data_IF_087317583659
#
_entry.id   IF_087317583659
#
_cell.length_a   1.000
_cell.length_b   1.000
_cell.length_c   1.000
_cell.angle_alpha   90.00
_cell.angle_beta   90.00
_cell.angle_gamma   90.00
#
_symmetry.space_group_name_H-M   'P 1'
#
loop_
_entity.id
_entity.type
_entity.pdbx_description
1 polymer ?
#
# COMPACT_ATOMS: atom_id res chain seq x y z
N UNK A 1 -13.69 -8.67 -11.71
CA UNK A 1 -12.35 -8.51 -11.11
C UNK A 1 -12.94 -7.54 -10.47
N UNK A 2 -13.42 -7.84 -8.94
CA UNK A 2 -13.40 -6.56 -8.21
C UNK A 2 -11.65 -6.05 -7.38
N UNK A 3 -11.95 -4.92 -7.16
CA UNK A 3 -10.60 -4.27 -6.66
C UNK A 3 -11.05 -3.46 -5.19
N UNK A 4 -10.14 -3.64 -3.94
CA UNK A 4 -9.81 -3.31 -2.98
C UNK A 4 -8.71 -2.51 -2.87
N UNK A 5 -9.26 -0.67 -2.20
CA UNK A 5 -8.06 -0.48 -1.92
C UNK A 5 -7.77 0.34 -0.86
N UNK A 6 -6.55 0.08 -0.32
CA UNK A 6 -6.43 0.65 1.44
C UNK A 6 -5.40 1.49 1.71
N UNK A 7 -5.19 1.84 2.47
CA UNK A 7 -4.05 2.96 3.11
C UNK A 7 -3.23 2.66 4.31
N UNK A 8 -2.06 2.64 4.49
CA UNK A 8 -1.22 2.43 5.42
C UNK A 8 -1.08 3.22 5.83
N UNK A 9 -1.18 3.73 7.28
CA UNK A 9 -0.10 4.65 7.76
C UNK A 9 0.96 4.27 9.10
N UNK A 10 2.26 4.24 8.75
CA UNK A 10 2.93 3.97 9.45
C UNK A 10 4.10 5.29 9.93
N UNK A 11 3.94 4.55 11.23
CA UNK A 11 4.43 6.46 12.27
C UNK A 11 5.67 5.34 12.65
N UNK A 12 7.11 5.88 12.57
CA UNK A 12 8.37 5.54 12.30
C UNK A 12 9.57 6.89 12.39
N UNK A 13 10.49 6.64 13.25
CA UNK A 13 11.64 7.52 12.78
C UNK A 13 12.64 7.64 12.15
N UNK A 14 12.27 6.49 10.69
CA UNK A 14 12.98 6.32 9.69
C UNK A 14 13.03 7.42 8.56
N UNK A 15 14.14 8.07 8.21
CA UNK A 15 14.06 9.24 7.59
C UNK A 15 13.50 9.00 6.12
N UNK A 16 14.21 7.34 5.59
CA UNK A 16 14.16 7.08 4.34
C UNK A 16 12.83 6.07 3.61
N UNK A 17 12.07 5.76 5.05
CA UNK A 17 10.93 4.95 4.63
C UNK A 17 9.71 6.28 4.46
N UNK A 18 8.91 5.33 3.88
CA UNK A 18 7.63 6.06 3.45
C UNK A 18 6.77 6.05 4.69
N UNK A 19 5.58 6.54 5.15
CA UNK A 19 4.86 7.51 6.26
C UNK A 19 3.05 6.72 6.11
N UNK A 20 3.08 7.08 4.40
CA UNK A 20 1.55 6.03 4.03
C UNK A 20 2.08 5.49 2.75
N UNK A 21 1.33 4.65 2.41
CA UNK A 21 1.13 3.77 1.24
C UNK A 21 -0.16 3.53 1.13
N UNK A 22 -0.18 3.37 -0.15
CA UNK A 22 -1.64 3.33 -0.60
C UNK A 22 -1.44 1.67 -1.48
N UNK A 23 -2.45 0.94 -1.39
CA UNK A 23 -2.63 -0.29 -2.32
C UNK A 23 -3.82 -0.56 -3.10
N UNK A 24 -3.81 -0.94 -4.53
CA UNK A 24 -4.60 -1.35 -5.29
C UNK A 24 -4.38 -2.90 -5.23
N UNK A 25 -5.16 -3.45 -4.74
CA UNK A 25 -5.52 -5.48 -4.33
C UNK A 25 -6.72 -5.77 -4.95
N UNK A 26 -6.21 -6.80 -5.79
CA UNK A 26 -7.75 -7.75 -6.85
C UNK A 26 -8.04 -8.74 -5.81
N UNK A 27 -8.94 -9.40 -6.08
CA UNK A 27 -9.59 -10.60 -5.65
C UNK A 27 -9.35 -12.03 -4.60
N UNK A 28 -7.57 -11.99 -5.27
CA UNK A 28 -6.71 -13.24 -5.13
C UNK A 28 -5.39 -12.39 -3.85
N UNK A 29 -5.56 -11.05 -3.81
CA UNK A 29 -4.81 -10.50 -2.50
C UNK A 29 -3.65 -10.16 -3.07
N UNK A 30 -3.45 -10.19 -4.77
CA UNK A 30 -2.44 -9.56 -5.56
C UNK A 30 -2.21 -7.85 -5.49
N UNK A 31 -1.36 -7.36 -5.24
CA UNK A 31 -1.05 -5.66 -5.46
C UNK A 31 -0.47 -5.48 -6.66
N UNK A 32 -1.50 -4.63 -7.31
CA UNK A 32 -1.61 -4.39 -8.18
C UNK A 32 -0.75 -3.13 -9.01
N UNK A 33 -1.39 -2.21 -8.08
CA UNK A 33 -0.50 -0.48 -7.77
C UNK A 33 -0.50 0.05 -6.88
N UNK A 34 0.73 0.44 -6.67
CA UNK A 34 1.20 1.01 -5.11
C UNK A 34 1.50 2.36 -5.16
N UNK A 35 1.25 3.25 -4.97
CA UNK A 35 1.38 4.48 -3.88
C UNK A 35 2.16 4.80 -2.90
N UNK A 36 3.36 4.88 -2.39
CA UNK A 36 4.81 5.21 -1.22
C UNK A 36 4.64 6.94 -0.83
N UNK A 37 4.50 7.52 -0.25
CA UNK A 37 4.25 9.03 0.24
C UNK A 37 5.70 9.11 1.12
N UNK A 38 6.27 9.49 1.24
CA UNK A 38 7.25 9.88 1.74
C UNK A 38 6.77 11.53 3.14
N UNK A 39 7.85 11.31 4.14
CA UNK A 39 7.93 12.59 5.19
C UNK A 39 7.93 14.26 4.66
N UNK A 40 8.73 14.13 3.42
CA UNK A 40 8.67 15.45 2.71
C UNK A 40 7.94 15.08 1.69
N UNK A 41 6.88 14.52 1.35
CA UNK A 41 5.38 14.43 0.94
C UNK A 41 5.44 14.26 -0.89
N UNK A 42 7.50 13.84 -1.30
CA UNK A 42 7.19 12.99 -2.31
C UNK A 42 6.46 11.55 -2.64
N UNK A 43 5.98 11.06 -3.76
CA UNK A 43 5.10 10.20 -3.76
C UNK A 43 6.03 9.29 -5.13
N UNK A 44 6.81 7.63 -4.21
CA UNK A 44 6.72 6.90 -5.33
C UNK A 44 5.68 6.14 -5.88
N UNK A 45 5.56 5.63 -7.12
CA UNK A 45 4.24 4.88 -7.57
C UNK A 45 4.64 3.97 -8.53
N UNK A 46 4.08 3.00 -8.66
CA UNK A 46 4.48 1.71 -9.10
C UNK A 46 3.61 0.81 -9.26
N UNK A 47 3.52 0.23 -10.62
CA UNK A 47 2.42 -1.09 -11.30
C UNK A 47 3.23 -2.29 -11.37
N UNK A 48 2.16 -3.25 -11.28
CA UNK A 48 2.76 -4.50 -12.22
C UNK A 48 2.75 -4.34 -14.31
N UNK A 49 2.48 -3.26 -14.34
CA UNK A 49 2.33 -3.08 -15.75
C UNK A 49 3.90 -2.43 -16.10
N UNK A 50 4.31 -2.25 -15.06
CA UNK A 50 6.40 -2.06 -15.39
C UNK A 50 7.03 -3.32 -15.46
N UNK A 51 6.65 -4.23 -15.40
CA UNK A 51 7.60 -5.47 -15.27
C UNK A 51 6.52 -6.37 -16.35
N UNK A 52 7.54 -7.37 -16.52
CA UNK A 52 7.33 -8.12 -17.25
C UNK A 52 7.87 -9.94 -16.73
N UNK A 53 7.28 -10.93 -17.15
CA UNK A 53 7.51 -12.13 -16.95
C UNK A 53 6.35 -12.85 -15.32
N UNK A 54 7.60 -14.05 -14.57
CA UNK A 54 6.63 -13.98 -13.44
C UNK A 54 6.44 -13.18 -12.28
N UNK A 55 6.82 -12.38 -12.36
CA UNK A 55 7.11 -10.84 -11.52
C UNK A 55 6.11 -10.09 -11.53
N UNK A 56 5.17 -10.59 -12.60
CA UNK A 56 4.38 -9.21 -13.18
C UNK A 56 3.31 -9.33 -12.73
N UNK A 57 2.88 -10.24 -12.15
CA UNK A 57 1.29 -10.47 -11.21
C UNK A 57 1.20 -9.73 -10.01
N UNK A 58 2.43 -9.31 -9.12
CA UNK A 58 1.90 -9.01 -7.82
C UNK A 58 3.46 -8.15 -7.33
N UNK A 59 3.16 -6.72 -6.95
CA UNK A 59 4.02 -6.09 -6.49
C UNK A 59 4.59 -6.14 -5.12
N UNK A 60 4.03 -7.52 -4.56
CA UNK A 60 4.39 -7.48 -2.54
C UNK A 60 5.29 -9.14 -2.96
N UNK A 61 5.79 -9.49 -2.28
CA UNK A 61 5.98 -10.75 -2.13
C UNK A 61 5.13 -11.27 -1.23
N UNK A 62 4.41 -12.28 -1.33
CA UNK A 62 3.05 -13.02 -0.85
C UNK A 62 2.31 -12.57 -0.91
N UNK A 63 1.30 -12.88 -0.34
CA UNK A 63 -0.43 -12.45 -0.38
C UNK A 63 -0.74 -11.40 0.58
N UNK A 64 -1.09 -10.09 -0.31
CA UNK A 64 -1.79 -9.12 0.53
C UNK A 64 -2.58 -9.57 1.64
N UNK A 65 -3.60 -10.05 1.66
CA UNK A 65 -4.88 -10.69 2.60
C UNK A 65 -4.26 -11.92 3.46
N UNK A 66 -3.52 -12.27 3.49
CA UNK A 66 -2.92 -13.18 4.73
C UNK A 66 -1.74 -11.93 5.18
N UNK A 67 -0.72 -11.27 4.72
CA UNK A 67 -0.16 -10.76 5.36
C UNK A 67 -0.67 -9.15 6.32
N UNK A 68 -1.70 -9.14 5.81
CA UNK A 68 -2.56 -7.90 6.56
C UNK A 68 -3.58 -7.87 7.65
N UNK A 69 -3.83 -9.55 7.82
CA UNK A 69 -4.91 -10.20 8.04
C UNK A 69 -5.68 -9.38 9.53
N UNK A 70 -4.84 -9.09 10.32
CA UNK A 70 -4.99 -8.17 11.82
C UNK A 70 -4.78 -6.96 11.44
N UNK A 71 -4.41 -6.23 10.92
CA UNK A 71 -3.95 -5.02 10.73
C UNK A 71 -5.51 -4.52 9.92
N UNK A 72 -6.28 -5.01 8.48
CA UNK A 72 -7.60 -5.12 8.09
C UNK A 72 -8.71 -5.16 9.48
N UNK A 73 -8.59 -6.33 10.46
CA UNK A 73 -9.07 -6.70 11.33
C UNK A 73 -9.43 -5.21 12.21
N UNK A 74 -8.92 -4.55 12.03
CA UNK A 74 -8.40 -2.79 12.88
C UNK A 74 -7.30 -3.23 13.95
N UNK A 75 -6.77 -4.46 14.07
CA UNK A 75 -5.62 -3.98 15.20
C UNK A 75 -4.01 -3.18 14.31
N UNK A 76 -3.43 -2.58 15.32
CA UNK A 76 -2.34 -1.94 15.02
C UNK A 76 -1.26 -2.63 14.92
N UNK A 77 -0.25 -2.92 14.52
CA UNK A 77 1.18 -3.05 14.90
C UNK A 77 1.95 -2.84 15.22
N UNK A 78 2.21 -2.89 16.26
CA UNK A 78 3.24 -1.75 17.46
C UNK A 78 4.30 -2.83 17.75
N UNK A 79 5.32 -1.82 17.50
CA UNK A 79 6.84 -2.21 17.52
C UNK A 79 7.71 -1.31 18.20
N UNK A 80 7.82 -1.30 19.22
CA UNK A 80 8.76 -0.17 20.39
C UNK A 80 7.84 0.94 19.78
N UNK A 81 8.52 2.90 19.25
CA UNK A 81 7.94 3.60 19.20
C UNK A 81 7.43 3.80 17.20
N UNK A 82 7.18 2.43 17.01
CA UNK A 82 6.48 2.36 15.55
C UNK A 82 5.43 1.61 15.68
N UNK A 83 4.33 2.27 14.68
CA UNK A 83 3.26 2.01 14.64
C UNK A 83 2.08 1.86 13.37
N UNK A 84 1.78 0.94 12.61
CA UNK A 84 1.28 0.44 12.03
C UNK A 84 0.52 0.32 11.65
N UNK A 85 -1.26 0.65 10.79
CA UNK A 85 -2.21 0.41 10.55
C UNK A 85 -2.99 0.60 9.32
N UNK A 86 -3.92 -0.03 9.06
CA UNK A 86 -4.57 -0.49 7.61
C UNK A 86 -6.01 0.23 7.64
N UNK A 87 -6.55 0.62 6.72
CA UNK A 87 -7.45 1.12 6.66
C UNK A 87 -8.29 0.88 5.00
N UNK A 88 -9.62 0.05 4.71
CA UNK A 88 -9.88 0.55 3.63
C UNK A 88 -10.40 1.56 3.04
N UNK A 89 -10.49 2.35 2.01
CA UNK A 89 -10.39 3.05 1.16
C UNK A 89 -11.54 3.43 0.36
N UNK A 90 -11.67 4.51 -0.18
CA UNK A 90 -12.77 4.66 -1.44
C UNK A 90 -11.52 4.54 -2.63
N UNK A 91 -12.26 3.87 -3.97
CA UNK A 91 -11.64 3.96 -5.53
C UNK A 91 -10.71 5.04 -5.47
N UNK A 92 -11.51 6.25 -5.31
CA UNK A 92 -11.75 8.08 -5.42
C UNK A 92 -10.26 8.06 -4.82
N UNK A 93 -9.99 7.93 -4.13
CA UNK A 93 -9.02 8.02 -2.54
C UNK A 93 -7.53 7.97 -3.55
N UNK A 94 -7.73 6.20 -3.75
CA UNK A 94 -6.56 5.95 -3.96
C UNK A 94 -5.99 6.51 -5.72
N UNK A 95 -6.97 7.19 -6.21
CA UNK A 95 -6.46 7.54 -7.71
C UNK A 95 -6.18 8.78 -7.67
N UNK A 96 -6.77 9.82 -6.55
CA UNK A 96 -6.11 11.28 -6.16
C UNK A 96 -4.43 11.10 -5.56
N UNK A 97 -4.08 10.26 -4.67
CA UNK A 97 -2.63 9.36 -4.68
C UNK A 97 -2.28 9.27 -5.66
N UNK A 98 -2.42 8.49 -6.60
CA UNK A 98 -1.70 7.92 -8.12
C UNK A 98 -1.80 9.01 -8.98
N UNK A 99 -2.99 10.45 -8.99
CA UNK A 99 -2.22 10.89 -10.20
C UNK A 99 -0.55 12.04 -9.56
N UNK A 100 -0.76 12.07 -10.81
CA UNK A 100 1.00 13.30 -11.04
C UNK A 100 0.09 14.52 -10.46
N UNK A 101 0.94 15.70 -10.22
CA UNK A 101 0.52 16.71 -8.84
C UNK A 101 0.54 17.90 -10.69
N UNK A 102 -0.46 18.07 -11.08
CA UNK A 102 -0.58 19.29 -12.36
C UNK A 102 0.29 20.16 -12.17
#
# INVERSE_FOLDING_TARGET
MSLSHYRCDWTHDHADEPVTLFYEVDEDGRVLRMVDVFRDGRRERDSVENYFGPEADNLTDGDFYDSTENLRAGYEAVEGDERMSLIQIEAAAFEAAWRPDA
#
